data_IF_995405740933
#
_entry.id   IF_995405740933
#
_cell.length_a   1.000
_cell.length_b   1.000
_cell.length_c   1.000
_cell.angle_alpha   90.00
_cell.angle_beta   90.00
_cell.angle_gamma   90.00
#
_symmetry.space_group_name_H-M   'P 1'
#
loop_
_entity.id
_entity.type
_entity.pdbx_description
1 polymer ?
#
# COMPACT_ATOMS: atom_id res chain seq x y z
N UNK A 1 -43.07 -32.20 -1.73
CA UNK A 1 -42.41 -31.73 -0.59
C UNK A 1 -40.50 -32.71 -1.10
N UNK A 2 -40.75 -34.03 -1.89
CA UNK A 2 -39.38 -34.42 -2.12
C UNK A 2 -38.34 -33.41 -3.16
N UNK A 3 -39.18 -32.97 -4.15
CA UNK A 3 -38.36 -32.22 -5.15
C UNK A 3 -38.13 -30.93 -4.65
N UNK A 4 -38.75 -30.11 -3.79
CA UNK A 4 -38.27 -28.62 -2.84
C UNK A 4 -36.67 -29.15 -2.15
N UNK A 5 -36.91 -30.14 -1.77
CA UNK A 5 -35.75 -30.57 -0.37
C UNK A 5 -34.46 -31.03 -1.42
N UNK A 6 -34.79 -31.53 -2.76
CA UNK A 6 -33.50 -31.96 -4.02
C UNK A 6 -32.97 -30.87 -4.28
N UNK A 7 -33.71 -29.91 -4.53
CA UNK A 7 -33.57 -28.38 -5.40
C UNK A 7 -32.28 -27.46 -4.26
N UNK A 8 -32.94 -27.28 -2.80
CA UNK A 8 -32.38 -26.85 -1.99
C UNK A 8 -30.82 -27.74 -1.30
N UNK A 9 -30.58 -28.67 -1.78
CA UNK A 9 -29.58 -29.01 -1.39
C UNK A 9 -28.51 -29.48 -2.40
N UNK A 10 -29.07 -28.95 -4.16
CA UNK A 10 -28.24 -28.82 -5.20
C UNK A 10 -27.60 -27.26 -4.82
N UNK A 11 -28.81 -26.28 -4.21
CA UNK A 11 -28.20 -25.13 -4.44
C UNK A 11 -27.04 -24.68 -3.01
N UNK A 12 -27.56 -25.37 -2.70
CA UNK A 12 -26.29 -25.71 -1.21
C UNK A 12 -24.91 -25.96 -1.75
N UNK A 13 -25.25 -26.93 -2.25
CA UNK A 13 -23.37 -27.15 -2.73
C UNK A 13 -23.07 -26.50 -3.77
N UNK A 14 -23.78 -26.17 -4.90
CA UNK A 14 -23.68 -24.78 -5.52
C UNK A 14 -22.85 -23.44 -5.07
N UNK A 15 -22.96 -22.84 -3.63
CA UNK A 15 -23.33 -21.97 -2.76
C UNK A 15 -21.56 -22.40 -2.22
N UNK A 16 -21.35 -23.95 -2.15
CA UNK A 16 -20.70 -24.19 -1.02
C UNK A 16 -19.13 -24.31 -1.88
N UNK A 17 -19.16 -24.81 -3.53
CA UNK A 17 -18.49 -24.55 -4.29
C UNK A 17 -18.00 -23.22 -4.98
N UNK A 18 -18.93 -22.27 -4.99
CA UNK A 18 -18.54 -21.30 -5.21
C UNK A 18 -17.92 -20.30 -4.41
N UNK A 19 -17.96 -20.95 -3.17
CA UNK A 19 -17.05 -20.14 -1.90
C UNK A 19 -15.49 -20.78 -2.00
N UNK A 20 -15.75 -21.72 -1.96
CA UNK A 20 -14.53 -22.43 -2.07
C UNK A 20 -13.53 -22.42 -3.19
N UNK A 21 -14.39 -21.64 -4.67
CA UNK A 21 -13.53 -21.51 -5.36
C UNK A 21 -12.91 -20.11 -5.27
N UNK A 22 -13.68 -19.19 -4.78
CA UNK A 22 -13.93 -17.47 -4.50
C UNK A 22 -12.20 -17.68 -3.34
N UNK A 23 -12.76 -18.30 -2.77
CA UNK A 23 -11.84 -18.41 -1.33
C UNK A 23 -9.87 -18.70 -1.76
N UNK A 24 -10.12 -20.07 -2.89
CA UNK A 24 -9.12 -19.98 -3.45
C UNK A 24 -8.33 -19.63 -4.47
N UNK A 25 -9.09 -18.65 -4.73
CA UNK A 25 -8.96 -17.53 -5.83
C UNK A 25 -8.09 -16.51 -5.13
N UNK A 26 -8.65 -15.90 -4.00
CA UNK A 26 -8.69 -14.96 -3.06
C UNK A 26 -7.06 -15.66 -2.49
N UNK A 27 -7.17 -16.57 -1.66
CA UNK A 27 -5.73 -17.18 -1.32
C UNK A 27 -4.81 -16.53 -2.49
N UNK A 28 -4.79 -17.32 -3.57
CA UNK A 28 -3.65 -17.37 -4.48
C UNK A 28 -3.53 -15.32 -4.80
N UNK A 29 -4.32 -14.90 -4.99
CA UNK A 29 -4.27 -13.35 -5.10
C UNK A 29 -3.53 -12.28 -4.23
N UNK A 30 -3.71 -12.80 -3.35
CA UNK A 30 -3.02 -12.49 -1.84
C UNK A 30 -1.84 -12.81 -1.75
N UNK A 31 -1.42 -14.20 -2.02
CA UNK A 31 0.09 -14.71 -1.60
C UNK A 31 1.14 -14.19 -2.71
N UNK A 32 1.03 -12.97 -3.61
CA UNK A 32 1.89 -12.76 -3.93
C UNK A 32 2.83 -11.87 -3.95
N UNK A 33 4.07 -12.25 -4.56
CA UNK A 33 5.53 -11.66 -3.60
C UNK A 33 5.12 -9.89 -4.26
N UNK A 34 5.44 -9.38 -2.92
CA UNK A 34 5.47 -7.87 -3.15
C UNK A 34 6.55 -7.83 -4.29
N UNK A 35 6.29 -6.57 -5.26
CA UNK A 35 7.39 -6.48 -6.29
C UNK A 35 7.88 -5.21 -6.50
N UNK A 36 8.85 -4.59 -6.36
CA UNK A 36 9.24 -3.55 -6.11
C UNK A 36 10.01 -2.81 -7.78
N UNK A 37 9.29 -2.09 -8.40
CA UNK A 37 9.08 -1.93 -9.91
C UNK A 37 10.09 -0.98 -10.11
N UNK A 38 10.19 0.10 -9.10
CA UNK A 38 11.03 1.55 -9.14
C UNK A 38 11.38 2.22 -8.11
N UNK A 39 12.25 2.78 -7.89
CA UNK A 39 13.00 4.02 -6.65
C UNK A 39 13.63 4.94 -7.23
N UNK A 40 12.58 5.96 -6.38
CA UNK A 40 13.07 7.84 -6.31
C UNK A 40 13.89 7.99 -5.08
N UNK A 41 14.45 8.68 -5.33
CA UNK A 41 15.52 9.46 -3.93
C UNK A 41 16.04 10.66 -4.56
N UNK A 42 15.48 11.65 -3.59
CA UNK A 42 15.95 12.86 -3.80
C UNK A 42 16.90 14.02 -2.90
N UNK A 43 16.61 13.10 -1.76
CA UNK A 43 17.22 14.47 -0.60
C UNK A 43 18.26 13.81 0.69
N UNK A 44 18.65 12.38 0.60
CA UNK A 44 19.24 11.89 1.31
C UNK A 44 18.70 11.01 2.61
N UNK A 45 17.61 11.42 2.67
CA UNK A 45 16.10 10.89 3.58
C UNK A 45 15.01 10.15 3.16
N UNK A 46 14.33 11.40 2.16
CA UNK A 46 13.14 10.59 1.23
C UNK A 46 13.42 9.55 -0.04
N UNK A 47 12.72 8.78 -0.07
CA UNK A 47 12.71 7.74 -0.77
C UNK A 47 10.82 7.28 -1.36
N UNK A 48 10.98 6.77 -2.34
CA UNK A 48 9.65 7.01 -3.09
C UNK A 48 10.01 5.11 -3.75
N UNK A 49 9.84 4.14 -3.46
CA UNK A 49 9.04 3.13 -3.67
C UNK A 49 7.66 2.66 -4.52
N UNK A 50 8.24 2.25 -5.49
CA UNK A 50 6.86 1.66 -6.66
C UNK A 50 7.03 0.28 -6.58
N UNK A 51 5.91 -0.06 -6.32
CA UNK A 51 5.46 -1.99 -5.84
C UNK A 51 4.09 -1.88 -6.34
N UNK A 52 4.16 -2.94 -6.47
CA UNK A 52 2.95 -4.36 -7.25
C UNK A 52 2.59 -4.97 -6.36
N UNK A 53 1.24 -5.43 -6.05
CA UNK A 53 1.05 -6.55 -5.16
C UNK A 53 1.50 -6.78 -3.98
N UNK A 54 1.33 -5.09 -2.95
CA UNK A 54 1.60 -4.70 -2.06
C UNK A 54 0.29 -5.53 -1.17
N UNK A 55 0.68 -5.86 0.35
CA UNK A 55 -0.26 -6.28 1.27
C UNK A 55 -1.73 -5.57 1.13
N UNK A 56 -3.00 -6.00 1.00
CA UNK A 56 -3.80 -5.03 1.04
C UNK A 56 -4.43 -4.91 2.46
N UNK A 57 -4.14 -5.57 3.93
CA UNK A 57 -4.12 -5.62 4.98
C UNK A 57 -3.26 -4.88 5.74
N UNK A 58 -3.64 -3.91 6.77
CA UNK A 58 -2.69 -3.07 7.66
C UNK A 58 -1.84 -3.79 8.23
N UNK A 59 -2.10 -5.61 8.56
CA UNK A 59 -1.03 -5.89 9.42
C UNK A 59 -0.39 -6.79 8.40
N UNK A 60 -0.90 -7.36 7.17
CA UNK A 60 0.28 -7.25 6.28
C UNK A 60 1.42 -6.06 5.91
N UNK A 61 0.72 -4.84 5.49
CA UNK A 61 1.73 -3.97 5.62
C UNK A 61 3.16 -3.68 6.56
N UNK A 62 2.52 -3.70 7.49
CA UNK A 62 3.31 -3.78 9.07
C UNK A 62 4.00 -4.99 8.94
N UNK A 63 3.75 -6.13 8.64
CA UNK A 63 4.37 -7.24 8.53
C UNK A 63 5.98 -7.23 7.56
N UNK A 64 5.21 -6.97 5.99
CA UNK A 64 6.21 -6.44 5.30
C UNK A 64 7.36 -5.62 5.57
N UNK A 65 6.66 -4.24 6.24
CA UNK A 65 7.75 -3.14 6.44
C UNK A 65 8.50 -3.82 7.48
N UNK A 66 8.34 -4.53 8.94
CA UNK A 66 9.22 -5.20 9.58
C UNK A 66 10.59 -6.14 8.96
N UNK A 67 10.07 -6.91 8.09
CA UNK A 67 10.99 -7.93 7.05
C UNK A 67 11.54 -7.38 6.69
N UNK A 68 11.40 -5.95 6.19
CA UNK A 68 12.46 -5.56 4.83
C UNK A 68 12.78 -3.81 5.08
N UNK A 69 12.24 -3.24 6.21
CA UNK A 69 12.95 -2.19 6.49
C UNK A 69 14.49 -2.05 6.78
N UNK A 70 15.08 -3.12 7.47
CA UNK A 70 16.87 -3.17 7.45
C UNK A 70 17.53 -3.40 6.73
N UNK A 71 16.87 -3.93 5.11
CA UNK A 71 17.74 -4.24 4.03
C UNK A 71 17.12 -3.12 2.82
N UNK A 72 15.80 -1.95 3.17
CA UNK A 72 16.00 -1.29 2.60
C UNK A 72 16.89 0.16 3.07
N UNK A 73 16.81 0.18 4.15
CA UNK A 73 17.50 1.00 4.86
C UNK A 73 19.53 0.77 4.70
N UNK A 74 19.61 -0.04 4.44
CA UNK A 74 21.20 -0.58 3.86
C UNK A 74 21.10 -0.65 3.20
N UNK A 75 20.12 -1.12 1.99
CA UNK A 75 20.50 -0.60 0.30
C UNK A 75 20.52 0.38 -0.13
N UNK A 76 19.91 1.58 0.58
CA UNK A 76 19.86 3.13 0.38
C UNK A 76 20.47 3.82 0.78
N UNK A 77 21.48 3.04 2.08
CA UNK A 77 22.01 3.88 3.04
C UNK A 77 21.68 4.84 3.50
N UNK A 78 20.31 4.61 4.13
CA UNK A 78 19.28 5.79 4.65
C UNK A 78 19.91 5.43 5.98
N UNK A 79 19.81 6.33 7.17
CA UNK A 79 19.91 6.73 8.69
C UNK A 79 19.09 6.03 9.13
N UNK A 80 18.91 5.26 10.49
CA UNK A 80 18.31 4.41 10.65
C UNK A 80 16.90 5.58 11.95
N UNK A 81 17.33 6.72 12.32
CA UNK A 81 16.42 7.85 12.39
C UNK A 81 16.51 8.89 12.28
N UNK A 82 16.52 9.05 11.15
CA UNK A 82 16.23 10.04 10.12
C UNK A 82 16.06 9.65 8.33
N UNK A 83 14.98 8.91 8.19
CA UNK A 83 14.31 8.93 6.84
C UNK A 83 12.88 9.26 6.80
N UNK A 84 12.43 8.79 5.58
CA UNK A 84 10.82 9.29 5.41
C UNK A 84 10.54 8.27 4.16
N UNK A 85 10.29 6.74 4.16
CA UNK A 85 9.70 6.19 2.93
C UNK A 85 8.91 6.09 2.41
N UNK A 86 7.92 6.33 1.64
CA UNK A 86 6.73 6.43 0.73
C UNK A 86 6.63 4.89 -0.15
N UNK A 87 5.86 4.00 0.09
CA UNK A 87 5.64 3.01 -0.82
C UNK A 87 4.33 3.52 -1.50
N UNK A 88 3.92 3.26 -2.56
CA UNK A 88 3.46 3.65 -3.25
C UNK A 88 2.91 2.67 -4.60
N UNK A 89 1.73 2.48 -5.10
CA UNK A 89 0.75 2.16 -5.64
C UNK A 89 1.26 1.81 -7.22
N UNK A 90 1.85 1.09 -7.65
CA UNK A 90 2.27 1.89 -9.29
C UNK A 90 1.39 1.46 -10.22
N UNK A 91 0.76 0.54 -9.70
CA UNK A 91 -1.45 0.72 -10.94
C UNK A 91 -0.30 0.26 -12.09
N UNK A 92 -1.26 1.18 -13.42
CA UNK A 92 -1.29 1.31 -14.67
C UNK A 92 0.10 2.25 -15.48
N UNK A 93 1.40 2.15 -14.03
CA UNK A 93 3.07 2.59 -14.50
C UNK A 93 2.61 4.15 -14.87
N UNK A 94 3.74 4.36 -15.55
CA UNK A 94 4.10 6.26 -16.11
C UNK A 94 2.96 6.29 -16.96
N UNK A 95 2.89 7.53 -16.76
CA UNK A 95 1.74 7.91 -18.03
C UNK A 95 1.74 9.65 -18.06
N UNK A 96 1.57 10.12 -18.94
CA UNK A 96 1.76 11.61 -19.47
C UNK A 96 0.71 12.17 -18.81
N UNK A 97 0.87 13.07 -18.34
CA UNK A 97 -0.18 14.14 -17.65
C UNK A 97 -1.05 14.54 -18.57
N UNK A 98 -2.23 14.56 -18.41
CA UNK A 98 -3.70 15.29 -19.46
C UNK A 98 -3.60 16.54 -18.89
N UNK A 99 -4.06 17.60 -19.90
CA UNK A 99 -4.33 18.85 -19.57
C UNK A 99 -5.84 18.62 -18.67
N UNK A 100 -6.39 17.81 -18.75
CA UNK A 100 -7.88 17.51 -18.18
C UNK A 100 -7.60 16.44 -17.12
N UNK A 101 -6.66 16.55 -16.41
CA UNK A 101 -6.46 15.22 -15.40
C UNK A 101 -6.73 16.16 -14.23
N UNK A 102 -7.17 15.39 -13.32
CA UNK A 102 -6.95 16.49 -12.16
C UNK A 102 -5.60 16.29 -11.29
N UNK A 103 -4.82 17.52 -11.05
CA UNK A 103 -3.17 17.65 -11.04
C UNK A 103 -3.02 16.89 -9.42
N UNK A 104 -3.82 17.21 -8.64
CA UNK A 104 -4.22 16.42 -7.20
C UNK A 104 -4.10 14.81 -7.15
N UNK A 105 -4.89 14.32 -8.46
CA UNK A 105 -5.27 12.67 -8.49
C UNK A 105 -3.26 12.00 -8.89
N UNK A 106 -2.50 12.72 -9.22
CA UNK A 106 -1.06 12.26 -9.89
C UNK A 106 0.11 12.37 -8.61
N UNK A 107 0.62 11.94 -9.07
CA UNK A 107 1.99 12.09 -8.64
C UNK A 107 3.36 11.92 -9.45
N UNK A 108 3.84 13.54 -9.55
CA UNK A 108 4.98 12.88 -10.76
C UNK A 108 6.30 13.45 -10.31
N UNK A 109 7.40 12.26 -10.84
CA UNK A 109 8.69 12.83 -10.44
C UNK A 109 9.40 13.41 -10.98
N UNK A 110 10.24 14.27 -10.16
CA UNK A 110 11.11 15.65 -10.88
C UNK A 110 12.19 14.94 -11.52
N UNK A 111 12.46 13.84 -11.02
CA UNK A 111 14.17 13.32 -11.65
C UNK A 111 13.51 12.79 -13.32
N UNK A 112 12.19 12.42 -13.48
CA UNK A 112 12.42 11.99 -14.91
C UNK A 112 11.94 12.58 -15.63
N UNK A 113 12.78 12.54 -16.76
CA UNK A 113 12.97 13.78 -18.03
C UNK A 113 11.32 13.44 -19.37
N UNK A 114 11.36 12.55 -19.39
CA UNK A 114 9.93 12.02 -20.32
C UNK A 114 8.82 12.45 -19.78
N UNK A 115 7.75 13.04 -20.56
CA UNK A 115 6.10 13.42 -20.05
C UNK A 115 6.06 12.29 -19.54
N UNK A 116 5.83 11.22 -19.40
CA UNK A 116 5.68 9.94 -19.22
C UNK A 116 6.34 9.82 -17.53
N UNK A 117 5.87 10.72 -17.06
CA UNK A 117 6.66 10.84 -15.08
C UNK A 117 6.16 10.91 -14.36
N UNK A 118 4.62 10.32 -14.43
CA UNK A 118 3.60 10.79 -13.68
C UNK A 118 3.38 9.78 -12.94
N UNK A 119 2.40 9.00 -11.68
CA UNK A 119 1.76 7.75 -11.43
C UNK A 119 0.35 8.70 -11.17
N UNK A 120 -0.72 7.59 -10.69
CA UNK A 120 -1.97 7.67 -9.76
C UNK A 120 -1.42 8.10 -8.44
N UNK A 121 -1.99 8.90 -7.63
CA UNK A 121 -1.40 9.16 -6.47
C UNK A 121 -2.36 8.14 -5.60
N UNK A 122 -1.54 6.75 -5.07
CA UNK A 122 -2.37 6.21 -4.59
C UNK A 122 -1.30 5.61 -3.63
N UNK A 123 -0.76 5.42 -2.59
CA UNK A 123 -0.05 5.38 -1.29
C UNK A 123 -0.38 4.26 -0.66
N UNK A 124 -0.21 3.30 -0.74
CA UNK A 124 0.11 1.65 0.47
C UNK A 124 0.36 2.02 1.64
N UNK A 125 1.14 2.76 2.33
CA UNK A 125 1.82 3.08 3.31
C UNK A 125 3.19 4.20 3.51
N UNK A 126 3.55 5.00 4.58
CA UNK A 126 4.65 5.66 4.81
C UNK A 126 5.62 5.21 6.12
N UNK A 127 6.32 5.11 6.07
CA UNK A 127 7.10 4.54 7.07
C UNK A 127 8.29 6.02 7.77
N UNK A 128 8.27 6.56 8.61
CA UNK A 128 9.28 7.83 9.02
C UNK A 128 9.85 7.54 10.30
N UNK A 129 11.02 8.00 10.35
CA UNK A 129 11.78 7.96 11.47
C UNK A 129 12.81 9.41 11.43
N UNK A 130 12.04 10.27 12.91
CA UNK A 130 13.04 11.08 13.18
C UNK A 130 13.68 10.95 14.41
N UNK A 131 14.66 11.50 15.30
CA UNK A 131 15.62 11.46 16.28
C UNK A 131 14.61 11.21 17.30
N UNK A 132 13.36 11.21 18.01
CA UNK A 132 13.26 11.04 18.77
C UNK A 132 11.03 10.47 18.71
N UNK A 133 11.06 10.10 17.26
CA UNK A 133 10.07 9.71 16.98
C UNK A 133 9.76 8.65 15.38
N UNK A 134 8.88 7.26 15.77
CA UNK A 134 8.84 7.04 14.23
C UNK A 134 7.45 6.84 14.53
N UNK A 135 6.91 7.24 13.47
CA UNK A 135 5.63 6.69 12.50
C UNK A 135 5.49 5.94 11.01
N UNK A 136 4.40 5.40 11.32
CA UNK A 136 4.26 4.45 10.17
C UNK A 136 2.69 4.56 9.76
N UNK A 137 2.54 5.11 8.83
CA UNK A 137 1.16 5.67 7.98
C UNK A 137 0.59 4.41 7.28
N UNK A 138 -0.44 3.84 7.39
CA UNK A 138 -0.91 2.86 6.37
C UNK A 138 -2.19 3.33 6.19
N UNK A 139 -2.31 3.79 4.99
CA UNK A 139 -3.38 4.13 4.07
C UNK A 139 -4.14 2.70 3.23
N UNK A 140 -5.67 3.07 3.99
CA UNK A 140 -6.54 2.08 3.55
C UNK A 140 -8.08 2.94 4.05
N UNK A 141 -8.24 2.96 2.03
CA UNK A 141 -9.87 3.23 1.89
C UNK A 141 -10.01 4.53 2.50
N UNK A 142 -10.81 4.60 3.29
CA UNK A 142 -11.37 5.77 3.98
C UNK A 142 -10.26 6.16 5.32
N UNK A 143 -9.26 5.91 5.75
CA UNK A 143 -8.50 6.51 6.43
C UNK A 143 -7.36 5.73 6.32
N UNK A 144 -6.53 6.39 7.25
CA UNK A 144 -5.18 5.71 8.04
C UNK A 144 -4.85 5.50 9.06
N UNK A 145 -4.16 4.33 9.46
CA UNK A 145 -3.71 4.15 10.94
C UNK A 145 -2.05 4.73 11.00
N UNK A 146 -1.87 4.70 12.19
CA UNK A 146 -0.55 5.07 12.13
C UNK A 146 0.13 4.59 13.43
N UNK A 147 1.24 3.67 13.93
CA UNK A 147 2.04 3.17 14.95
C UNK A 147 2.68 4.33 15.49
N UNK A 148 2.99 4.97 16.59
CA UNK A 148 3.68 5.86 17.53
C UNK A 148 5.15 5.42 18.31
N UNK A 149 5.29 3.90 18.11
CA UNK A 149 6.54 3.08 18.47
C UNK A 149 6.50 2.14 17.80
N UNK A 150 7.76 2.15 16.86
CA UNK A 150 8.43 0.70 16.13
C UNK A 150 7.67 -0.85 16.68
N UNK A 151 8.23 -1.12 17.70
CA UNK A 151 7.75 -2.34 18.66
C UNK A 151 6.37 -2.67 18.99
N UNK A 152 5.45 -1.21 18.87
CA UNK A 152 4.35 -1.43 19.42
C UNK A 152 3.04 -2.21 18.72
N UNK A 153 2.99 -2.88 19.22
CA UNK A 153 1.66 -3.22 17.67
C UNK A 153 0.02 -2.81 18.34
N UNK A 154 -0.12 -1.31 18.86
CA UNK A 154 -0.82 -0.76 19.09
C UNK A 154 -1.01 0.31 17.48
N UNK A 155 -1.86 0.06 16.51
CA UNK A 155 -2.47 1.19 15.60
C UNK A 155 -3.23 1.76 16.44
N UNK A 156 -3.53 3.15 15.77
CA UNK A 156 -4.14 4.16 16.27
C UNK A 156 -4.78 4.85 14.47
N UNK A 157 -6.34 4.78 15.02
CA UNK A 157 -7.06 4.96 13.69
C UNK A 157 -7.17 6.69 13.64
N UNK A 158 -6.45 7.41 12.86
CA UNK A 158 -6.61 8.90 12.54
C UNK A 158 -8.10 9.01 11.47
N UNK A 159 -8.81 9.49 12.22
CA UNK A 159 -10.18 10.08 11.78
C UNK A 159 -9.91 11.07 10.19
N UNK A 160 -10.25 11.17 9.05
CA UNK A 160 -8.97 12.55 8.73
C UNK A 160 -10.45 13.20 8.06
N UNK A 161 -11.49 13.92 8.85
CA UNK A 161 -11.92 14.82 8.60
C UNK A 161 -11.73 16.72 8.37
N UNK A 162 -10.19 16.63 9.01
CA UNK A 162 -9.77 18.36 8.87
C UNK A 162 -8.08 18.70 8.77
N UNK A 163 -7.43 17.71 8.31
CA UNK A 163 -5.96 17.57 7.94
C UNK A 163 -5.11 17.34 6.74
N UNK A 164 -5.95 17.47 5.79
CA UNK A 164 -5.52 17.50 4.09
C UNK A 164 -4.98 18.59 3.68
N UNK A 165 -5.43 20.01 4.01
CA UNK A 165 -5.73 21.51 3.65
C UNK A 165 -4.29 22.06 5.04
N UNK A 166 -2.89 21.76 5.13
CA UNK A 166 -2.08 22.28 5.25
C UNK A 166 -0.60 21.51 4.71
N UNK A 167 -0.09 21.74 3.66
CA UNK A 167 0.86 22.35 3.21
C UNK A 167 0.54 23.29 1.53
#
# INVERSE_FOLDING_TARGET
>A
MIVSWVITKKFIYIVTIAILFCSVVIYLWSGRPVEIVDVHYYSGKDINILARHFPITDRGKLNWWRENERKILEKYNLPENDFSVYIWDFGDGYQKLSPYDAEDEFYCFPDIKSESKCIKKDIYMSAESGGNYYRMFLFSGSGYFYQPKKDDDKLIESNNSTKLNQD
#
